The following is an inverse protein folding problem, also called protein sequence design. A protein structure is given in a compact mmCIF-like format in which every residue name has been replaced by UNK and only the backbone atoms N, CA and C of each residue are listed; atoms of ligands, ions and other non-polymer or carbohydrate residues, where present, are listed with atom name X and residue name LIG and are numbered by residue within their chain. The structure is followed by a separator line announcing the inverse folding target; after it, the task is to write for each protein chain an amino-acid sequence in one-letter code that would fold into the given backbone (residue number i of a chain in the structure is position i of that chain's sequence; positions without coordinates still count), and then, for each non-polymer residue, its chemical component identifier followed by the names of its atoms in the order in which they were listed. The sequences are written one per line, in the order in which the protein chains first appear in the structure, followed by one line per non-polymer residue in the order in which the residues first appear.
data_IF_528646697759
#
_entry.id   IF_528646697759
#
_cell.length_a   1.000
_cell.length_b   1.000
_cell.length_c   1.000
_cell.angle_alpha   90.00
_cell.angle_beta   90.00
_cell.angle_gamma   90.00
#
_symmetry.space_group_name_H-M   'P 1'
#
loop_
_entity.id
_entity.type
_entity.pdbx_description
1 polymer ?
#
# COMPACT_ATOMS: atom_id res chain seq x y z
N UNK A 1 33.05 -10.28 40.75
CA UNK A 1 31.97 -8.96 39.94
C UNK A 1 32.56 -9.87 38.30
N UNK A 2 32.13 -10.62 37.95
CA UNK A 2 32.58 -11.01 36.33
C UNK A 2 31.84 -11.68 35.92
N UNK A 3 30.83 -12.52 36.38
CA UNK A 3 29.82 -13.67 35.89
C UNK A 3 28.17 -12.26 35.38
N UNK A 4 28.17 -11.42 36.14
CA UNK A 4 26.86 -10.48 36.08
C UNK A 4 26.98 -9.62 34.37
N UNK A 5 27.90 -9.31 33.72
CA UNK A 5 28.55 -8.91 32.68
C UNK A 5 27.87 -9.56 31.10
N UNK A 6 28.06 -11.16 31.50
CA UNK A 6 28.39 -11.87 30.74
C UNK A 6 26.60 -12.74 30.00
N UNK A 7 25.68 -11.98 31.06
CA UNK A 7 24.58 -12.66 30.72
C UNK A 7 23.44 -11.76 30.13
N UNK A 8 24.34 -10.40 30.32
CA UNK A 8 23.86 -8.80 29.38
C UNK A 8 23.68 -8.78 28.24
N UNK A 9 24.72 -9.54 27.40
CA UNK A 9 25.42 -9.51 26.24
C UNK A 9 24.57 -10.63 25.12
N UNK A 10 23.74 -11.82 25.81
CA UNK A 10 23.14 -13.03 24.88
C UNK A 10 21.94 -11.90 24.85
N UNK A 11 21.38 -11.50 25.78
CA UNK A 11 19.73 -11.26 25.91
C UNK A 11 19.56 -9.80 24.17
N UNK A 12 20.87 -9.05 24.03
CA UNK A 12 20.82 -8.11 23.39
C UNK A 12 20.93 -9.00 21.30
N UNK A 13 21.53 -9.97 21.41
CA UNK A 13 21.38 -11.00 20.03
C UNK A 13 19.80 -11.83 19.73
N UNK A 14 18.92 -12.00 20.72
CA UNK A 14 17.88 -12.08 20.52
C UNK A 14 16.39 -11.57 20.31
N UNK A 15 16.93 -10.26 20.57
CA UNK A 15 16.01 -9.23 19.65
C UNK A 15 16.84 -9.08 18.75
N UNK A 16 17.10 -9.59 17.57
CA UNK A 16 17.57 -8.96 16.06
C UNK A 16 16.58 -9.98 15.50
N UNK A 17 15.76 -11.02 16.07
CA UNK A 17 14.57 -11.29 15.19
C UNK A 17 14.00 -9.99 14.34
N UNK A 18 14.07 -9.99 13.20
CA UNK A 18 13.68 -9.45 11.98
C UNK A 18 12.08 -9.73 11.69
N UNK A 19 11.23 -9.04 12.40
CA UNK A 19 10.32 -9.27 12.24
C UNK A 19 9.93 -8.83 10.75
N UNK A 20 9.74 -9.61 10.17
CA UNK A 20 9.50 -9.19 8.20
C UNK A 20 8.14 -9.19 8.32
N UNK A 21 7.94 -7.92 8.59
CA UNK A 21 6.24 -7.63 8.26
C UNK A 21 5.91 -8.12 7.10
N UNK A 22 4.70 -9.12 7.08
CA UNK A 22 4.73 -9.78 6.03
C UNK A 22 3.46 -8.13 5.19
N UNK A 23 3.92 -8.75 3.76
CA UNK A 23 3.38 -7.43 2.60
C UNK A 23 1.60 -7.66 2.76
N UNK A 24 0.97 -6.40 3.54
CA UNK A 24 -0.28 -6.96 3.27
C UNK A 24 -1.10 -7.23 2.28
N UNK A 25 -1.69 -8.35 1.99
CA UNK A 25 -2.30 -9.06 0.99
C UNK A 25 -3.55 -8.38 0.46
N UNK A 26 -4.07 -9.38 -0.44
CA UNK A 26 -5.12 -8.24 -0.47
C UNK A 26 -6.36 -9.19 0.03
N UNK A 27 -6.49 -10.65 0.53
CA UNK A 27 -7.38 -11.21 1.39
C UNK A 27 -6.99 -10.67 2.19
N UNK A 28 -5.97 -10.06 3.10
CA UNK A 28 -5.90 -9.42 4.39
C UNK A 28 -6.80 -8.05 4.49
N UNK A 29 -6.64 -7.21 3.18
CA UNK A 29 -7.21 -6.21 3.41
C UNK A 29 -8.39 -6.21 2.96
N UNK A 30 -9.52 -7.40 2.61
CA UNK A 30 -10.27 -7.22 2.35
C UNK A 30 -11.06 -8.07 3.76
N UNK A 31 -10.47 -8.10 5.11
CA UNK A 31 -11.22 -8.08 6.39
C UNK A 31 -11.14 -6.71 7.09
N UNK A 32 -10.29 -5.77 6.52
CA UNK A 32 -10.88 -4.54 6.93
C UNK A 32 -12.12 -4.06 7.34
N UNK A 33 -12.18 -3.20 7.51
CA UNK A 33 -13.49 -2.69 8.54
C UNK A 33 -13.81 -1.84 6.90
N UNK A 34 -15.42 -0.84 6.76
CA UNK A 34 -15.49 0.23 5.80
C UNK A 34 -14.26 1.50 6.06
N UNK A 35 -14.22 1.59 7.44
CA UNK A 35 -13.27 3.02 8.30
C UNK A 35 -11.36 2.77 7.80
N UNK A 36 -10.96 1.13 8.03
CA UNK A 36 -9.68 1.34 8.17
C UNK A 36 -9.71 1.16 6.36
N UNK A 37 -10.35 0.44 5.61
CA UNK A 37 -10.01 0.76 4.03
C UNK A 37 -10.52 1.96 3.64
N UNK A 38 -11.24 2.80 3.76
CA UNK A 38 -11.07 4.28 3.70
C UNK A 38 -9.97 4.86 3.93
N UNK A 39 -9.05 4.41 5.10
CA UNK A 39 -7.98 5.57 5.52
C UNK A 39 -7.00 5.18 4.72
N UNK A 40 -6.94 3.70 4.52
CA UNK A 40 -5.84 3.22 3.85
C UNK A 40 -6.26 4.25 2.16
N UNK A 41 -7.25 3.74 1.42
CA UNK A 41 -7.59 4.14 0.51
C UNK A 41 -6.80 5.89 0.19
N UNK A 42 -7.07 6.90 1.30
CA UNK A 42 -6.89 7.99 1.01
C UNK A 42 -5.56 7.86 1.33
N UNK A 43 -4.84 7.50 2.40
CA UNK A 43 -3.22 7.39 2.25
C UNK A 43 -2.43 7.06 0.56
N UNK A 44 -3.31 6.23 0.46
CA UNK A 44 -2.35 5.09 -1.08
C UNK A 44 -2.58 5.85 -2.19
N UNK A 45 -3.65 6.59 -2.21
CA UNK A 45 -4.36 7.87 -3.33
C UNK A 45 -3.61 9.04 -2.89
N UNK A 46 -3.51 9.79 -1.71
CA UNK A 46 -2.53 10.85 -1.78
C UNK A 46 -0.65 10.48 -1.76
N UNK A 47 -0.54 9.35 -1.27
CA UNK A 47 1.26 9.32 -1.72
C UNK A 47 1.45 8.68 -2.99
N UNK A 48 0.48 7.96 -3.55
CA UNK A 48 0.87 8.03 -4.98
C UNK A 48 0.34 9.20 -5.96
N UNK A 49 -0.52 9.99 -5.79
CA UNK A 49 -0.32 11.49 -6.60
C UNK A 49 0.79 12.31 -6.10
N UNK A 50 1.07 12.61 -5.17
CA UNK A 50 2.17 13.25 -4.76
C UNK A 50 3.66 12.72 -5.15
N UNK A 51 4.05 11.32 -5.61
CA UNK A 51 4.70 10.91 -6.01
C UNK A 51 5.07 11.35 -7.83
N UNK A 52 3.74 10.97 -8.17
CA UNK A 52 3.15 10.91 -9.63
C UNK A 52 3.37 13.03 -10.10
N UNK A 53 3.14 13.42 -9.37
CA UNK A 53 3.26 15.07 -9.15
C UNK A 53 4.24 16.04 -9.80
N UNK A 54 6.04 15.34 -8.66
CA UNK A 54 6.86 15.36 -8.99
C UNK A 54 7.52 15.21 -10.94
N UNK A 55 6.47 14.40 -10.90
CA UNK A 55 6.93 14.19 -12.68
C UNK A 55 5.84 14.60 -13.58
N UNK A 56 4.76 14.36 -13.81
CA UNK A 56 3.70 15.56 -14.34
C UNK A 56 2.56 15.21 -13.52
N UNK A 57 1.95 16.91 -13.64
CA UNK A 57 1.24 17.65 -12.58
C UNK A 57 -0.12 16.98 -13.32
N UNK A 58 -0.43 16.28 -14.14
CA UNK A 58 -1.99 16.24 -14.71
C UNK A 58 -2.05 14.99 -14.39
N UNK A 59 -1.17 14.11 -14.75
CA UNK A 59 -1.05 12.57 -13.79
C UNK A 59 -1.82 12.46 -12.54
N UNK A 60 -1.08 13.33 -11.86
CA UNK A 60 -1.48 13.51 -10.14
C UNK A 60 -2.94 14.09 -10.40
N UNK A 61 -3.21 14.86 -10.95
CA UNK A 61 -4.81 15.29 -10.97
C UNK A 61 -5.67 14.11 -11.23
N UNK A 62 -4.98 13.28 -12.31
CA UNK A 62 -5.92 12.08 -12.51
C UNK A 62 -6.36 11.37 -11.57
N UNK A 63 -4.83 10.52 -10.55
CA UNK A 63 -4.81 10.00 -9.81
C UNK A 63 -5.49 10.41 -8.52
N UNK A 64 -5.40 11.57 -7.98
CA UNK A 64 -6.28 12.40 -6.93
C UNK A 64 -7.86 12.08 -7.06
N UNK A 65 -8.40 12.11 -8.42
CA UNK A 65 -9.48 12.68 -8.66
C UNK A 65 -10.60 10.88 -8.73
N UNK A 66 -9.22 10.05 -9.44
CA UNK A 66 -9.89 8.51 -9.54
C UNK A 66 -10.83 8.25 -8.77
N UNK A 67 -10.31 7.72 -7.66
CA UNK A 67 -12.01 7.17 -6.68
C UNK A 67 -13.20 8.00 -6.75
N UNK A 68 -12.91 9.66 -6.25
CA UNK A 68 -14.24 10.31 -5.78
C UNK A 68 -15.12 10.38 -7.00
N UNK A 69 -14.45 10.30 -8.23
CA UNK A 69 -15.14 10.62 -9.82
C UNK A 69 -16.87 9.87 -9.79
N UNK A 70 -16.59 8.24 -9.52
CA UNK A 70 -17.12 7.30 -9.41
C UNK A 70 -16.87 6.44 -8.44
N UNK A 71 -17.17 6.75 -7.20
CA UNK A 71 -16.76 6.11 -5.86
C UNK A 71 -17.17 4.63 -6.00
N UNK A 72 -18.37 4.44 -5.49
CA UNK A 72 -19.18 2.83 -6.00
C UNK A 72 -18.73 2.42 -6.78
N UNK A 73 -18.86 2.35 -8.09
CA UNK A 73 -18.00 1.57 -9.62
C UNK A 73 -16.75 1.59 -8.87
N UNK A 74 -16.08 2.29 -8.87
CA UNK A 74 -14.52 2.17 -8.81
C UNK A 74 -14.22 1.30 -7.32
N UNK A 75 -14.66 1.58 -6.26
CA UNK A 75 -14.43 0.76 -4.63
C UNK A 75 -14.99 -0.78 -5.05
N UNK A 76 -16.61 -0.82 -6.14
CA UNK A 76 -16.69 -2.07 -6.55
C UNK A 76 -15.60 -2.98 -7.42
N UNK A 77 -14.99 -2.02 -8.87
CA UNK A 77 -13.60 -2.31 -9.31
C UNK A 77 -12.43 -2.85 -8.41
N UNK A 78 -12.12 -2.46 -7.39
CA UNK A 78 -11.10 -2.50 -6.51
C UNK A 78 -11.18 -3.81 -5.39
N UNK A 79 -12.76 -3.64 -5.34
CA UNK A 79 -13.01 -5.05 -4.54
C UNK A 79 -13.03 -6.25 -5.41
N UNK A 80 -13.33 -5.93 -6.52
CA UNK A 80 -13.34 -7.17 -7.05
C UNK A 80 -11.71 -7.83 -7.85
N UNK A 81 -11.18 -6.65 -8.29
CA UNK A 81 -10.16 -6.80 -8.11
C UNK A 81 -8.62 -7.64 -7.12
N UNK A 82 -9.36 -7.07 -6.36
CA UNK A 82 -8.81 -7.90 -4.91
C UNK A 82 -9.47 -9.20 -4.34
N UNK A 83 -10.36 -9.26 -5.05
CA UNK A 83 -11.05 -11.06 -4.61
C UNK A 83 -10.13 -11.81 -6.05
N UNK A 84 -10.17 -11.21 -6.85
CA UNK A 84 -9.40 -12.11 -7.95
C UNK A 84 -8.11 -12.13 -8.01
N UNK A 85 -7.18 -11.64 -7.08
CA UNK A 85 -5.63 -11.51 -6.99
C UNK A 85 -5.08 -11.58 -5.38
N UNK A 86 -5.81 -12.68 -4.62
CA UNK A 86 -5.93 -12.34 -3.12
C UNK A 86 -4.69 -12.33 -2.18
N UNK A 87 -3.68 -13.08 -3.05
CA UNK A 87 -1.87 -13.05 -2.59
C UNK A 87 -1.03 -11.82 -3.39
N UNK A 88 -1.89 -10.80 -4.12
CA UNK A 88 -1.07 -9.91 -4.14
C UNK A 88 -1.21 -8.60 -3.37
N UNK A 89 -0.06 -7.63 -3.31
CA UNK A 89 -0.44 -6.49 -2.29
C UNK A 89 -1.57 -5.28 -2.68
N UNK A 90 -2.48 -4.53 -2.04
CA UNK A 90 -3.31 -3.95 -2.83
C UNK A 90 -2.91 -2.87 -3.28
N UNK A 91 -1.84 -2.22 -2.88
CA UNK A 91 -0.70 -1.29 -3.85
C UNK A 91 -0.56 -1.60 -4.94
N UNK A 92 -0.17 -2.69 -5.29
CA UNK A 92 -0.12 -3.28 -7.03
C UNK A 92 -1.14 -3.39 -7.28
N UNK A 93 -1.94 -3.30 -7.35
CA UNK A 93 -3.23 -3.33 -7.94
C UNK A 93 -3.95 -2.33 -8.31
N UNK A 94 -3.87 -1.43 -7.21
CA UNK A 94 -4.17 0.12 -7.23
C UNK A 94 -3.33 1.11 -8.47
N UNK A 95 -2.05 0.52 -8.29
CA UNK A 95 -1.06 1.09 -9.38
C UNK A 95 -1.86 0.54 -10.38
N UNK A 96 -2.31 -1.02 -10.81
CA UNK A 96 -1.88 -1.26 -12.20
C UNK A 96 -3.47 -0.48 -12.59
N UNK A 97 -4.60 -0.25 -11.84
CA UNK A 97 -5.63 0.32 -12.15
C UNK A 97 -5.62 1.78 -12.31
N UNK A 98 -4.59 2.26 -11.87
CA UNK A 98 -4.54 3.83 -12.08
C UNK A 98 -3.98 4.21 -13.25
N UNK A 99 -2.61 2.87 -13.83
CA UNK A 99 -1.88 3.32 -14.60
C UNK A 99 -2.77 2.67 -16.04
N UNK A 100 -3.62 1.62 -16.15
CA UNK A 100 -5.04 1.88 -17.00
C UNK A 100 -5.86 2.86 -16.86
N UNK A 101 -5.63 3.48 -16.39
CA UNK A 101 -6.92 4.83 -16.34
C UNK A 101 -6.34 6.24 -16.30
N UNK A 102 -5.21 6.41 -16.21
CA UNK A 102 -4.15 7.65 -16.06
C UNK A 102 -3.45 7.76 -17.08
N UNK A 103 -2.84 6.43 -17.53
CA UNK A 103 -1.68 6.00 -18.23
C UNK A 103 -0.15 5.99 -17.62
N UNK A 104 0.76 5.97 -18.38
CA UNK A 104 1.90 5.76 -17.62
C UNK A 104 2.14 6.57 -16.56
N UNK A 105 2.14 6.02 -14.89
CA UNK A 105 2.51 7.15 -14.18
C UNK A 105 3.69 7.84 -13.61
N UNK A 106 5.22 6.89 -13.76
CA UNK A 106 6.36 7.37 -13.90
C UNK A 106 7.19 7.12 -15.74
N UNK A 107 8.15 8.11 -15.63
CA UNK A 107 9.05 7.68 -16.84
C UNK A 107 10.16 6.39 -16.19
N UNK A 108 10.12 6.05 -17.55
CA UNK A 108 11.20 5.00 -17.43
C UNK A 108 12.74 5.47 -16.71
N UNK A 109 13.08 4.58 -15.54
CA UNK A 109 14.71 4.93 -15.21
C UNK A 109 15.79 4.69 -16.27
#
# INVERSE_FOLDING_TARGET
MKRVRLFLAALVFLLSASTQADSLRNSDFLKFSEGEQHWWYAGAFESIGHMVFLHDKQKAQCVWRWLPTEPEKKKALLRQSFEQYPDHSPTSILIALLQKSCGKLLPDS
#
